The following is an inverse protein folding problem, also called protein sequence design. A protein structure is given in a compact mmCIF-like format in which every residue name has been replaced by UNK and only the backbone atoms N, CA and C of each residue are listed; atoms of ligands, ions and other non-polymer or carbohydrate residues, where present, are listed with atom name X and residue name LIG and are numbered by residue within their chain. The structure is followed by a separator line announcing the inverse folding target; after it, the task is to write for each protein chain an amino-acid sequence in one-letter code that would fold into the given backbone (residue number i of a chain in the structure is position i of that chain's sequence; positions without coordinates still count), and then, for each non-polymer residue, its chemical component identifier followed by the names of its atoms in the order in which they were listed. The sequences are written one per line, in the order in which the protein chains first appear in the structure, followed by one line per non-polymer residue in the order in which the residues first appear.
data_IF_952650018516
#
_entry.id   IF_952650018516
#
_cell.length_a   1.000
_cell.length_b   1.000
_cell.length_c   1.000
_cell.angle_alpha   90.00
_cell.angle_beta   90.00
_cell.angle_gamma   90.00
#
_symmetry.space_group_name_H-M   'P 1'
#
loop_
_entity.id
_entity.type
_entity.pdbx_description
1 polymer ?
#
# COMPACT_ATOMS: atom_id res chain seq x y z
N UNK A 1 -15.37 -4.14 -21.21
CA UNK A 1 -14.60 -4.04 -20.17
C UNK A 1 -13.53 -3.92 -20.86
N UNK A 2 -12.51 -3.38 -20.12
CA UNK A 2 -11.42 -2.76 -20.89
C UNK A 2 -10.38 -2.33 -19.88
N UNK A 3 -8.97 -3.46 -20.07
CA UNK A 3 -7.78 -2.86 -19.10
C UNK A 3 -6.87 -2.49 -19.97
N UNK A 4 -6.29 -0.93 -18.99
CA UNK A 4 -4.93 -0.28 -20.03
C UNK A 4 -4.50 -0.18 -19.40
N UNK A 5 -3.00 -0.53 -19.62
CA UNK A 5 -1.70 0.59 -18.83
C UNK A 5 -1.53 1.95 -19.94
N UNK A 6 -1.79 2.49 -19.07
CA UNK A 6 -1.42 4.13 -19.81
C UNK A 6 0.10 4.41 -18.82
N UNK A 7 0.47 5.65 -19.90
CA UNK A 7 1.33 6.56 -19.45
C UNK A 7 0.82 8.11 -19.05
N UNK A 8 1.87 7.97 -18.45
CA UNK A 8 2.06 9.57 -18.00
C UNK A 8 1.45 10.77 -19.32
N UNK A 9 0.60 11.73 -18.93
CA UNK A 9 0.00 12.60 -19.58
C UNK A 9 -1.01 12.22 -20.91
N UNK A 10 -1.28 10.93 -20.74
CA UNK A 10 -2.35 10.54 -21.75
C UNK A 10 -3.67 10.49 -21.01
N UNK A 11 -4.77 11.02 -21.27
CA UNK A 11 -6.25 10.97 -21.01
C UNK A 11 -6.71 10.08 -20.04
N UNK A 12 -6.37 8.55 -20.09
CA UNK A 12 -6.32 7.68 -19.16
C UNK A 12 -5.78 7.52 -18.15
N UNK A 13 -4.57 8.09 -17.90
CA UNK A 13 -3.87 8.61 -16.93
C UNK A 13 -4.34 8.67 -16.37
N UNK A 14 -4.81 10.52 -16.56
CA UNK A 14 -5.32 11.44 -15.69
C UNK A 14 -6.40 10.67 -15.15
N UNK A 15 -7.36 10.19 -16.03
CA UNK A 15 -9.07 9.69 -15.53
C UNK A 15 -8.87 8.45 -14.37
N UNK A 16 -7.61 7.94 -14.48
CA UNK A 16 -6.98 7.04 -13.23
C UNK A 16 -6.61 7.66 -11.96
N UNK A 17 -5.66 8.57 -12.96
CA UNK A 17 -5.41 9.57 -11.05
C UNK A 17 -6.44 10.15 -10.75
N UNK A 18 -7.60 10.56 -11.03
CA UNK A 18 -8.76 11.11 -10.65
C UNK A 18 -9.68 10.00 -9.61
N UNK A 19 -9.43 9.11 -10.43
CA UNK A 19 -9.97 8.10 -9.42
C UNK A 19 -9.29 7.87 -8.36
N UNK A 20 -8.14 8.09 -8.38
CA UNK A 20 -7.42 7.36 -7.06
C UNK A 20 -7.48 8.42 -6.18
N UNK A 21 -7.45 10.16 -6.57
CA UNK A 21 -7.66 11.21 -6.16
C UNK A 21 -9.04 11.17 -4.83
N UNK A 22 -10.68 10.72 -5.77
CA UNK A 22 -11.68 10.63 -5.68
C UNK A 22 -11.60 9.68 -4.06
N UNK A 23 -11.18 7.98 -4.67
CA UNK A 23 -11.52 7.18 -3.86
C UNK A 23 -10.68 7.63 -1.95
N UNK A 24 -9.46 7.73 -2.39
CA UNK A 24 -8.93 7.94 -1.21
C UNK A 24 -9.22 9.27 -0.16
N UNK A 25 -9.87 10.81 -0.95
CA UNK A 25 -10.62 11.19 -0.14
C UNK A 25 -11.82 10.63 0.33
N UNK A 26 -12.63 9.70 -0.38
CA UNK A 26 -13.59 9.78 0.08
C UNK A 26 -13.72 8.52 0.98
N UNK A 27 -13.13 7.69 1.06
CA UNK A 27 -12.54 6.13 2.14
C UNK A 27 -11.33 6.88 2.82
N UNK A 28 -10.42 7.33 3.25
CA UNK A 28 -9.10 7.80 3.67
C UNK A 28 -9.68 9.01 4.26
N UNK A 29 -10.02 10.02 3.91
CA UNK A 29 -9.92 11.41 3.95
C UNK A 29 -8.93 12.10 3.70
N UNK A 30 -8.07 11.48 2.44
CA UNK A 30 -6.40 11.71 2.27
C UNK A 30 -6.52 12.35 0.82
N UNK A 31 -6.16 13.64 1.01
CA UNK A 31 -5.68 14.51 -0.03
C UNK A 31 -4.27 13.81 -0.53
N UNK A 32 -3.96 13.73 -2.30
CA UNK A 32 -3.27 13.13 -2.41
C UNK A 32 -2.74 13.26 -3.91
N UNK A 33 -1.30 13.39 -4.37
CA UNK A 33 -1.29 13.72 -6.00
C UNK A 33 -0.25 12.45 -6.16
N UNK A 34 -1.18 11.32 -6.63
CA UNK A 34 -0.67 10.51 -7.27
C UNK A 34 0.25 10.74 -8.78
N UNK A 35 1.53 10.46 -8.43
CA UNK A 35 2.37 10.57 -9.68
C UNK A 35 3.35 9.13 -9.91
N UNK A 36 2.47 8.30 -10.54
CA UNK A 36 3.26 6.81 -10.99
C UNK A 36 3.69 7.09 -12.70
N UNK A 37 4.44 6.51 -13.09
CA UNK A 37 5.28 6.34 -14.03
C UNK A 37 3.82 5.88 -15.50
N UNK A 38 2.89 5.14 -14.81
CA UNK A 38 1.78 4.75 -15.60
C UNK A 38 0.90 4.07 -14.56
N UNK A 39 -0.40 4.19 -15.11
CA UNK A 39 -1.61 3.56 -14.90
C UNK A 39 -2.30 2.12 -15.34
N UNK A 40 -2.67 1.34 -14.53
CA UNK A 40 -3.00 0.11 -15.10
C UNK A 40 -4.64 0.33 -14.65
N UNK A 41 -5.46 0.34 -15.67
CA UNK A 41 -6.74 0.80 -15.07
C UNK A 41 -7.81 0.02 -15.53
N UNK A 42 -9.07 -0.62 -15.14
CA UNK A 42 -10.06 -1.06 -15.83
C UNK A 42 -11.26 -0.23 -15.85
N UNK A 43 -11.55 -0.06 -17.17
CA UNK A 43 -13.00 0.39 -17.95
C UNK A 43 -14.14 -0.23 -17.83
N UNK A 44 -15.14 -0.13 -17.64
CA UNK A 44 -16.76 -0.44 -18.14
C UNK A 44 -17.37 0.62 -18.68
N UNK A 45 -17.84 -0.05 -20.05
CA UNK A 45 -19.40 0.83 -20.30
C UNK A 45 -20.59 0.58 -19.80
N UNK A 46 -20.51 1.96 -19.09
CA UNK A 46 -21.75 2.53 -18.65
C UNK A 46 -23.03 2.37 -19.74
N UNK A 47 -24.31 2.24 -19.12
CA UNK A 47 -25.43 2.25 -19.79
C UNK A 47 -25.64 3.45 -21.05
N UNK A 48 -25.37 4.59 -20.62
CA UNK A 48 -24.92 5.64 -21.70
C UNK A 48 -23.86 5.76 -22.83
N UNK A 49 -23.34 4.39 -22.26
CA UNK A 49 -22.48 4.25 -23.31
C UNK A 49 -20.97 4.85 -23.42
N UNK A 50 -20.82 5.64 -22.07
CA UNK A 50 -19.80 6.34 -21.86
C UNK A 50 -18.24 5.33 -20.82
N UNK A 51 -17.16 5.37 -21.20
CA UNK A 51 -16.73 4.51 -20.67
C UNK A 51 -16.20 4.84 -18.82
N UNK A 52 -16.56 4.34 -17.79
CA UNK A 52 -15.92 4.65 -16.73
C UNK A 52 -15.13 3.60 -16.13
N UNK A 53 -13.81 4.50 -15.39
CA UNK A 53 -13.19 3.80 -14.47
C UNK A 53 -13.31 3.74 -13.31
N UNK A 54 -13.25 2.29 -13.24
CA UNK A 54 -14.15 1.35 -11.56
C UNK A 54 -12.71 0.54 -10.77
N UNK A 55 -11.53 1.21 -11.38
CA UNK A 55 -9.89 0.27 -10.64
C UNK A 55 -8.90 1.08 -11.54
N UNK A 56 -8.36 1.32 -10.71
CA UNK A 56 -7.06 2.00 -11.36
C UNK A 56 -5.73 0.99 -10.24
N UNK A 57 -4.90 0.71 -10.82
CA UNK A 57 -3.00 0.79 -9.60
C UNK A 57 -2.05 1.43 -10.72
N UNK A 58 -1.63 2.26 -9.56
CA UNK A 58 -0.20 3.42 -10.20
C UNK A 58 1.13 2.37 -9.97
N UNK A 59 1.89 2.47 -11.40
CA UNK A 59 2.96 1.92 -11.54
C UNK A 59 4.27 2.76 -11.67
N UNK A 60 5.74 2.39 -10.67
CA UNK A 60 6.60 3.30 -10.68
C UNK A 60 7.93 2.56 -10.80
N UNK A 61 8.81 2.96 -11.57
CA UNK A 61 9.59 2.48 -12.06
C UNK A 61 10.80 2.94 -10.81
N UNK A 62 11.87 2.24 -10.26
CA UNK A 62 12.54 2.39 -9.21
C UNK A 62 13.68 3.07 -9.88
N UNK A 63 14.15 2.56 -11.13
CA UNK A 63 15.43 2.90 -11.83
C UNK A 63 15.53 4.24 -12.08
N UNK A 64 14.61 4.94 -12.37
CA UNK A 64 14.35 6.24 -12.67
C UNK A 64 14.43 7.38 -11.44
N UNK A 65 14.03 7.04 -10.48
CA UNK A 65 13.61 7.90 -9.18
C UNK A 65 13.27 6.98 -8.10
N UNK A 66 13.58 7.94 -7.27
CA UNK A 66 13.26 6.97 -5.90
C UNK A 66 11.75 6.64 -5.53
N UNK A 67 11.40 5.47 -4.89
CA UNK A 67 9.83 5.35 -4.83
C UNK A 67 9.26 5.97 -3.60
N UNK A 68 8.00 6.11 -3.31
CA UNK A 68 7.52 6.33 -2.34
C UNK A 68 7.71 5.62 -1.14
N UNK A 69 8.01 4.43 -1.47
CA UNK A 69 8.30 3.23 -0.19
C UNK A 69 9.65 3.51 0.41
N UNK A 70 11.02 4.03 -0.14
CA UNK A 70 12.00 4.17 0.42
C UNK A 70 12.12 5.25 1.33
N UNK A 71 11.06 5.95 2.08
CA UNK A 71 11.13 7.00 2.60
C UNK A 71 10.63 6.31 3.87
N UNK A 72 10.03 5.14 3.44
CA UNK A 72 9.57 3.99 4.89
C UNK A 72 11.11 2.90 5.47
N UNK A 73 12.11 3.04 4.51
CA UNK A 73 12.63 1.87 4.11
C UNK A 73 14.39 2.51 4.90
N UNK A 74 14.52 1.27 5.44
CA UNK A 74 16.08 2.18 6.10
C UNK A 74 17.24 1.68 4.83
N UNK A 75 17.24 0.53 4.00
CA UNK A 75 17.31 0.26 2.87
C UNK A 75 17.23 0.77 1.54
N UNK A 76 17.67 0.78 0.35
CA UNK A 76 17.53 0.90 -1.10
C UNK A 76 16.20 -0.59 -0.95
N UNK A 77 15.23 -0.69 -2.13
CA UNK A 77 14.02 -0.97 -1.91
C UNK A 77 14.91 -2.96 -2.35
N UNK A 78 15.39 -2.95 -3.56
CA UNK A 78 16.16 -3.95 -3.92
C UNK A 78 17.28 -4.51 -2.67
N UNK A 79 18.00 -4.14 -1.73
CA UNK A 79 18.41 -4.57 -0.78
C UNK A 79 17.73 -5.19 0.19
N UNK A 80 16.44 -4.35 0.60
CA UNK A 80 15.64 -5.40 0.98
C UNK A 80 14.99 -6.34 0.66
N UNK A 81 14.64 -6.37 -0.90
CA UNK A 81 14.10 -7.63 -1.48
C UNK A 81 14.97 -8.76 -1.51
N UNK A 82 16.30 -8.48 -1.63
CA UNK A 82 17.73 -9.41 -1.82
C UNK A 82 17.21 -10.01 -0.47
N UNK A 83 17.15 -9.66 0.71
CA UNK A 83 17.61 -10.02 1.98
C UNK A 83 16.15 -10.96 2.63
N UNK A 84 14.82 -10.18 1.92
CA UNK A 84 14.19 -11.20 1.58
C UNK A 84 14.18 -12.66 1.20
N UNK A 85 14.72 -12.28 0.06
CA UNK A 85 14.58 -13.57 -1.18
C UNK A 85 15.75 -14.51 -0.74
N UNK A 86 17.14 -14.12 -0.36
CA UNK A 86 17.88 -14.78 -0.44
C UNK A 86 19.00 -14.73 -1.61
N UNK A 87 18.21 -14.11 -2.41
CA UNK A 87 18.88 -13.71 -3.59
C UNK A 87 19.64 -12.89 -4.18
N UNK A 88 20.31 -12.38 -5.04
CA UNK A 88 20.70 -10.56 -5.46
C UNK A 88 19.17 -10.46 -6.65
N UNK A 89 19.18 -9.15 -6.00
CA UNK A 89 18.07 -8.93 -7.07
C UNK A 89 18.89 -7.20 -7.63
N UNK A 90 18.36 -6.66 -9.22
CA UNK A 90 18.59 -5.65 -9.25
C UNK A 90 17.41 -4.96 -9.41
N UNK A 91 17.79 -3.46 -8.86
CA UNK A 91 16.90 -2.18 -9.14
C UNK A 91 15.59 -2.53 -10.51
N UNK A 92 16.01 -2.73 -11.31
CA UNK A 92 15.68 -3.07 -12.69
C UNK A 92 14.39 -4.07 -12.57
N UNK A 93 14.52 -4.97 -11.53
CA UNK A 93 13.40 -6.01 -11.47
C UNK A 93 12.55 -5.80 -10.90
N UNK A 94 12.47 -4.64 -10.19
CA UNK A 94 11.75 -3.66 -9.15
C UNK A 94 10.31 -3.27 -9.40
N UNK A 95 9.58 -3.60 -9.27
CA UNK A 95 7.88 -2.66 -9.43
C UNK A 95 7.58 -2.00 -8.27
N UNK A 96 7.54 -0.73 -8.08
CA UNK A 96 6.23 -0.29 -6.79
C UNK A 96 4.93 -0.22 -7.46
N UNK A 97 4.17 -0.91 -7.18
CA UNK A 97 2.47 -0.72 -7.36
C UNK A 97 1.96 0.29 -6.23
N UNK A 98 1.34 1.48 -6.50
CA UNK A 98 0.64 2.47 -5.62
C UNK A 98 -0.72 2.91 -5.95
N UNK A 99 -1.17 3.85 -5.21
CA UNK A 99 -2.07 4.22 -5.22
C UNK A 99 -3.78 3.30 -6.23
N UNK A 100 -3.61 2.52 -5.78
CA UNK A 100 -4.50 1.66 -5.86
C UNK A 100 -5.99 1.82 -5.50
N UNK A 101 -7.06 2.07 -6.17
CA UNK A 101 -8.12 2.60 -6.12
C UNK A 101 -8.87 1.70 -6.73
N UNK A 102 -10.22 1.55 -6.26
CA UNK A 102 -11.76 0.98 -6.88
C UNK A 102 -12.85 1.45 -6.04
N UNK A 103 -13.85 1.65 -6.62
CA UNK A 103 -15.05 1.83 -6.95
C UNK A 103 -15.96 0.76 -6.41
N UNK A 104 -15.49 -0.47 -6.77
CA UNK A 104 -16.19 -2.00 -6.38
C UNK A 104 -15.34 -3.11 -6.08
N UNK A 105 -15.52 -4.00 -5.06
CA UNK A 105 -14.26 -4.65 -4.45
C UNK A 105 -14.36 -5.70 -5.85
N UNK A 106 -15.04 -5.84 -6.79
CA UNK A 106 -14.69 -6.76 -7.91
C UNK A 106 -14.30 -6.31 -9.21
N UNK A 107 -14.24 -4.74 -9.31
CA UNK A 107 -13.28 -4.46 -10.36
C UNK A 107 -11.88 -4.04 -9.70
N UNK A 108 -11.46 -3.69 -8.38
CA UNK A 108 -10.14 -3.77 -8.14
C UNK A 108 -9.60 -5.48 -8.20
N UNK A 109 -10.43 -6.72 -7.92
CA UNK A 109 -10.02 -7.75 -8.06
C UNK A 109 -9.62 -7.97 -9.42
N UNK A 110 -10.27 -7.51 -10.38
CA UNK A 110 -9.14 -7.42 -11.68
C UNK A 110 -8.32 -6.89 -12.09
N UNK A 111 -8.20 -5.47 -11.42
CA UNK A 111 -6.49 -5.08 -11.40
C UNK A 111 -6.05 -5.69 -10.77
N UNK A 112 -5.98 -6.39 -9.57
CA UNK A 112 -5.14 -7.49 -8.85
C UNK A 112 -4.51 -8.40 -9.80
N UNK A 113 -5.93 -9.15 -10.42
CA UNK A 113 -5.36 -10.55 -10.85
C UNK A 113 -4.31 -9.69 -12.43
N UNK A 114 -4.91 -8.41 -12.70
CA UNK A 114 -3.76 -8.16 -14.09
C UNK A 114 -1.94 -8.24 -13.66
N UNK A 115 -2.36 -7.72 -12.46
CA UNK A 115 -0.93 -7.24 -12.27
C UNK A 115 0.10 -8.13 -12.13
N UNK A 116 0.03 -9.42 -11.78
CA UNK A 116 0.85 -10.51 -12.18
C UNK A 116 1.54 -10.45 -13.69
N UNK A 117 0.54 -10.38 -14.67
CA UNK A 117 0.59 -10.59 -15.83
C UNK A 117 1.23 -9.75 -16.42
N UNK A 118 0.93 -8.26 -16.03
CA UNK A 118 2.05 -7.19 -16.14
C UNK A 118 3.37 -7.14 -16.09
N UNK A 119 3.27 -7.55 -14.69
CA UNK A 119 4.93 -7.71 -13.81
C UNK A 119 5.62 -8.64 -14.71
N UNK A 120 5.26 -9.81 -15.30
CA UNK A 120 6.15 -10.91 -16.04
C UNK A 120 6.00 -9.75 -17.55
N UNK A 121 5.21 -9.43 -17.95
CA UNK A 121 5.60 -8.69 -19.83
C UNK A 121 6.30 -7.28 -19.28
N UNK A 122 6.80 -6.75 -18.29
CA UNK A 122 7.51 -6.06 -18.14
C UNK A 122 8.70 -6.27 -17.35
N UNK A 123 8.77 -7.46 -17.54
CA UNK A 123 10.43 -8.56 -16.86
C UNK A 123 10.48 -8.24 -15.51
N UNK A 124 9.32 -7.77 -14.35
CA UNK A 124 10.09 -7.63 -13.35
C UNK A 124 9.11 -8.54 -12.66
N UNK A 125 9.67 -9.25 -11.80
CA UNK A 125 9.19 -10.38 -11.32
C UNK A 125 9.01 -9.91 -9.52
N UNK A 126 9.34 -8.57 -8.90
CA UNK A 126 9.52 -8.61 -7.85
C UNK A 126 8.38 -7.16 -7.53
N UNK A 127 7.64 -7.09 -6.47
CA UNK A 127 6.42 -6.01 -7.04
C UNK A 127 6.37 -5.28 -5.46
N UNK A 128 6.55 -4.35 -4.68
CA UNK A 128 6.71 -3.51 -3.39
C UNK A 128 5.27 -2.67 -3.06
N UNK A 129 4.64 -2.81 -2.45
CA UNK A 129 3.86 -1.98 -2.48
C UNK A 129 3.16 -2.18 -0.44
N UNK A 130 2.57 -0.68 -0.64
CA UNK A 130 2.27 -0.21 0.81
C UNK A 130 0.46 -0.34 0.70
N UNK A 131 0.22 -1.53 1.79
CA UNK A 131 -1.17 -1.83 1.39
C UNK A 131 -1.93 -1.78 2.76
N UNK A 132 -3.43 -1.55 2.91
CA UNK A 132 -4.14 -1.89 3.86
C UNK A 132 -4.34 -3.40 4.44
N UNK A 133 -4.63 -3.58 5.54
CA UNK A 133 -5.43 -5.13 5.80
C UNK A 133 -6.51 -5.74 5.00
N UNK A 134 -7.41 -4.56 4.36
CA UNK A 134 -7.90 -5.38 3.35
C UNK A 134 -7.89 -5.56 2.28
N UNK A 135 -6.63 -4.98 1.59
CA UNK A 135 -6.14 -5.31 0.51
C UNK A 135 -5.31 -6.56 0.55
N UNK A 136 -4.24 -6.62 1.81
CA UNK A 136 -3.96 -7.78 2.23
C UNK A 136 -4.55 -8.79 2.34
N UNK A 137 -5.79 -9.05 2.58
CA UNK A 137 -6.58 -10.04 2.55
C UNK A 137 -7.33 -10.49 1.18
N UNK A 138 -7.31 -9.75 0.55
CA UNK A 138 -8.19 -10.02 -0.85
C UNK A 138 -6.88 -10.83 -1.68
N UNK A 139 -5.34 -10.04 -1.62
CA UNK A 139 -4.61 -10.70 -2.52
C UNK A 139 -3.99 -11.81 -2.16
N UNK A 140 -4.35 -12.11 -0.24
CA UNK A 140 -3.98 -13.79 -0.09
C UNK A 140 -4.93 -14.36 -0.21
N UNK A 141 -6.22 -13.90 -0.54
CA UNK A 141 -7.58 -14.93 -1.33
C UNK A 141 -7.23 -15.41 -2.75
N UNK A 142 -6.53 -14.32 -3.21
CA UNK A 142 -6.15 -14.49 -4.76
C UNK A 142 -4.65 -15.28 -5.44
N UNK A 143 -4.05 -15.69 -3.78
CA UNK A 143 -3.28 -16.47 -4.10
C UNK A 143 -1.67 -16.20 -3.79
N UNK A 144 -1.97 -14.92 -3.65
CA UNK A 144 -0.38 -13.89 -3.57
C UNK A 144 0.31 -14.02 -2.63
N UNK A 145 1.64 -14.80 -2.41
CA UNK A 145 2.44 -14.76 -1.49
C UNK A 145 3.08 -13.79 -0.97
N UNK A 146 3.21 -13.06 0.26
CA UNK A 146 3.84 -11.85 0.72
C UNK A 146 4.89 -11.70 1.59
N UNK A 147 5.92 -11.04 1.59
CA UNK A 147 6.85 -11.31 2.55
C UNK A 147 6.68 -9.65 3.48
N UNK A 148 6.01 -9.90 4.16
CA UNK A 148 6.12 -8.52 5.35
C UNK A 148 7.43 -8.48 5.88
N UNK A 149 7.54 -6.94 5.30
CA UNK A 149 8.90 -6.54 5.72
C UNK A 149 9.36 -6.49 6.99
N UNK A 150 9.63 -6.73 8.12
CA UNK A 150 9.82 -6.79 9.98
C UNK A 150 10.36 -5.93 10.07
N UNK A 151 10.50 -4.25 9.61
CA UNK A 151 10.77 -3.15 9.92
C UNK A 151 9.35 -2.70 9.58
N UNK A 152 9.19 -1.79 11.11
CA UNK A 152 7.72 -0.80 11.00
C UNK A 152 8.27 0.33 9.97
N UNK A 153 7.53 0.87 8.90
CA UNK A 153 7.73 1.92 8.21
C UNK A 153 8.21 2.94 9.08
N UNK A 154 9.24 3.90 9.06
CA UNK A 154 10.33 4.88 9.95
C UNK A 154 9.13 6.11 10.32
N UNK A 155 8.16 6.04 9.47
CA UNK A 155 6.80 6.81 9.18
C UNK A 155 5.67 6.40 9.46
N UNK A 156 5.54 5.38 9.85
CA UNK A 156 3.59 4.67 9.25
C UNK A 156 2.60 5.78 9.56
N UNK A 157 2.17 5.88 8.89
CA UNK A 157 0.77 7.00 8.56
C UNK A 157 0.80 7.41 9.61
N UNK A 158 0.97 9.15 10.17
CA UNK A 158 0.20 9.32 11.87
C UNK A 158 -1.18 9.13 11.79
N UNK A 159 -2.07 8.27 12.44
CA UNK A 159 -3.26 8.06 12.90
C UNK A 159 -3.82 9.43 12.65
N UNK A 160 -5.15 9.50 11.61
CA UNK A 160 -5.74 10.61 10.92
C UNK A 160 -5.95 11.56 12.00
N UNK A 161 -5.49 12.37 12.71
CA UNK A 161 -6.20 12.99 13.78
C UNK A 161 -7.01 13.92 13.41
N UNK A 162 -8.14 13.91 14.25
CA UNK A 162 -9.31 14.21 14.15
C UNK A 162 -8.72 16.29 14.04
N UNK A 163 -9.79 17.39 13.76
CA UNK A 163 -9.62 18.35 13.35
C UNK A 163 -8.87 19.05 14.58
N UNK A 164 -7.64 19.85 14.75
CA UNK A 164 -6.63 20.46 15.65
C UNK A 164 -7.63 21.31 16.47
N UNK A 165 -7.21 20.64 18.13
CA UNK A 165 -7.95 21.63 18.93
C UNK A 165 -7.45 23.30 19.26
N UNK A 166 -8.35 23.89 19.07
CA UNK A 166 -8.10 25.54 20.36
C UNK A 166 -7.68 25.06 21.63
N UNK A 167 -7.29 25.85 22.17
CA UNK A 167 -6.44 25.57 23.78
C UNK A 167 -7.43 26.30 24.61
N UNK A 168 -7.97 26.07 25.32
CA UNK A 168 -8.07 26.36 26.84
C UNK A 168 -8.11 25.51 27.78
N UNK A 169 -7.24 25.24 28.95
CA UNK A 169 -7.20 25.57 30.33
C UNK A 169 -8.15 24.51 30.85
N UNK A 170 -7.52 23.68 32.06
CA UNK A 170 -7.72 23.57 33.42
C UNK A 170 -8.22 21.86 33.97
N UNK A 171 -7.47 21.41 34.93
CA UNK A 171 -8.01 20.30 35.17
C UNK A 171 -8.67 19.80 36.22
N UNK A 172 -9.53 18.85 35.94
CA UNK A 172 -10.50 18.23 37.28
C UNK A 172 -10.87 16.72 37.39
N UNK A 173 -11.08 15.69 38.04
CA UNK A 173 -10.99 13.97 37.75
C UNK A 173 -12.44 13.15 38.10
N UNK A 174 -12.47 12.45 37.32
CA UNK A 174 -13.07 10.95 37.73
C UNK A 174 -13.78 10.05 37.02
N UNK A 175 -13.86 9.03 36.45
CA UNK A 175 -14.63 8.27 36.53
C UNK A 175 -15.47 7.67 35.75
N UNK A 176 -15.37 6.73 34.58
CA UNK A 176 -15.92 5.28 34.78
C UNK A 176 -16.42 5.09 32.76
N UNK A 177 -16.23 3.95 32.74
CA UNK A 177 -15.97 3.33 31.34
C UNK A 177 -17.60 2.98 31.15
N UNK A 178 -17.85 2.49 29.43
CA UNK A 178 -17.53 1.45 28.99
C UNK A 178 -16.98 1.20 27.46
N UNK A 179 -16.44 0.46 27.53
CA UNK A 179 -15.80 -0.13 25.60
C UNK A 179 -16.82 -0.58 24.92
N UNK A 180 -17.14 -0.17 23.74
CA UNK A 180 -17.70 -0.70 22.71
C UNK A 180 -16.80 -1.22 21.35
N UNK A 181 -17.72 -2.19 20.93
CA UNK A 181 -16.61 -3.32 19.72
C UNK A 181 -16.67 -2.74 18.74
N UNK A 182 -14.99 -2.86 18.44
CA UNK A 182 -13.92 -2.44 17.05
C UNK A 182 -13.00 -2.52 17.47
N UNK A 183 -11.88 -3.49 18.24
CA UNK A 183 -10.51 -3.44 17.87
C UNK A 183 -10.23 -4.03 16.79
N UNK A 184 -9.33 -3.70 16.02
CA UNK A 184 -8.35 -3.73 14.88
C UNK A 184 -7.66 -4.55 15.25
N UNK A 185 -7.66 -6.45 14.33
CA UNK A 185 -6.71 -7.07 15.07
C UNK A 185 -5.40 -6.92 15.16
N UNK A 186 -4.17 -7.65 16.32
CA UNK A 186 -3.56 -7.55 16.41
C UNK A 186 -2.64 -8.28 15.32
N UNK A 187 -1.73 -7.69 14.93
CA UNK A 187 -0.72 -8.08 13.65
C UNK A 187 0.86 -7.53 14.62
N UNK A 188 0.73 -7.48 15.72
CA UNK A 188 2.51 -7.33 16.56
C UNK A 188 2.62 -8.63 17.44
N UNK A 189 3.50 -9.10 17.60
CA UNK A 189 3.42 -9.54 18.83
C UNK A 189 3.81 -8.97 19.72
N UNK A 190 3.63 -9.27 20.83
CA UNK A 190 3.97 -8.78 22.28
C UNK A 190 5.68 -8.61 22.23
N UNK A 191 6.18 -7.85 22.55
CA UNK A 191 7.47 -7.57 23.12
C UNK A 191 8.01 -8.49 24.14
N UNK A 192 8.91 -9.83 23.50
CA UNK A 192 9.18 -10.60 24.87
C UNK A 192 10.97 -9.89 25.26
N UNK A 193 10.92 -9.28 26.41
CA UNK A 193 11.85 -8.58 26.40
C UNK A 193 13.07 -9.51 26.28
N UNK A 194 14.35 -8.38 26.24
CA UNK A 194 15.77 -8.14 26.56
C UNK A 194 15.72 -9.48 27.26
N UNK A 195 16.56 -10.16 27.17
CA UNK A 195 17.70 -10.90 28.82
C UNK A 195 19.16 -10.95 28.17
N UNK A 196 20.13 -10.44 28.95
CA UNK A 196 21.62 -10.43 28.30
C UNK A 196 21.73 -11.33 29.19
N UNK A 197 23.13 -11.54 28.84
CA UNK A 197 23.69 -12.61 28.46
C UNK A 197 24.54 -12.84 30.69
N UNK A 198 24.60 -13.83 31.52
CA UNK A 198 25.36 -13.90 32.53
C UNK A 198 26.25 -15.51 31.98
N UNK A 199 27.22 -15.39 32.20
CA UNK A 199 27.70 -16.39 32.25
C UNK A 199 27.49 -16.84 33.58
N UNK A 200 27.94 -18.40 33.73
CA UNK A 200 29.41 -19.02 34.32
C UNK A 200 29.10 -20.80 34.15
N UNK A 201 30.31 -21.43 33.85
CA UNK A 201 30.57 -22.30 33.93
C UNK A 201 30.06 -23.68 34.63
N UNK A 202 30.50 -24.83 34.31
CA UNK A 202 30.99 -25.85 34.90
C UNK A 202 30.98 -27.31 35.19
N UNK A 203 31.67 -28.02 34.59
CA UNK A 203 31.29 -29.80 34.47
C UNK A 203 30.47 -30.74 34.03
#
# INVERSE_FOLDING_TARGET
MRITLSERGTPDWQTAADLARLVFAKQYQASISPDPDGFLAFFETAADGQEEVLACAGLSFPEEESILLERYLDAPVEDVITRAVGAPVKRSQVLQIGSIASVRAAAGAEIIKAIPLIMACLGRPYAVMTMTGRLAALMQRLGCVFHPSPTPARNACPKANGPHGAPTTTPGPSSATPRPPNSPPSCWPPSAATASPRSTCGC
#
